data_IF_566296744050
#
_entry.id   IF_566296744050
#
_cell.length_a   1.000
_cell.length_b   1.000
_cell.length_c   1.000
_cell.angle_alpha   90.00
_cell.angle_beta   90.00
_cell.angle_gamma   90.00
#
_symmetry.space_group_name_H-M   'P 1'
#
loop_
_entity.id
_entity.type
_entity.pdbx_description
1 polymer ?
#
# COMPACT_ATOMS: atom_id res chain seq x y z
N UNK A 1 -11.52 18.02 58.01
CA UNK A 1 -12.20 16.78 56.90
C UNK A 1 -12.45 17.01 55.51
N UNK A 2 -11.44 17.29 54.85
CA UNK A 2 -11.67 17.42 53.58
C UNK A 2 -11.13 16.41 52.06
N UNK A 3 -11.54 15.28 51.62
CA UNK A 3 -10.98 14.34 51.67
C UNK A 3 -11.01 14.99 49.51
N UNK A 4 -9.52 15.17 49.37
CA UNK A 4 -9.32 15.43 47.82
C UNK A 4 -9.92 14.33 47.19
N UNK A 5 -10.54 14.05 46.09
CA UNK A 5 -10.87 12.78 45.38
C UNK A 5 -10.29 13.14 44.37
N UNK A 6 -8.73 12.67 44.03
CA UNK A 6 -7.90 12.76 42.58
C UNK A 6 -8.37 12.10 41.33
N UNK A 7 -9.32 12.73 40.88
CA UNK A 7 -9.95 11.88 39.73
C UNK A 7 -8.79 11.83 38.56
N UNK A 8 -8.33 10.59 38.75
CA UNK A 8 -7.21 10.08 36.98
C UNK A 8 -7.88 9.88 36.27
N UNK A 9 -7.95 10.46 35.17
CA UNK A 9 -8.80 10.72 33.78
C UNK A 9 -7.78 9.26 33.33
N UNK A 10 -8.34 8.44 33.26
CA UNK A 10 -7.81 7.34 32.36
C UNK A 10 -8.14 7.69 30.87
N UNK A 11 -7.47 8.29 30.12
CA UNK A 11 -7.18 8.71 28.73
C UNK A 11 -7.48 6.94 28.15
N UNK A 12 -9.14 6.35 28.19
CA UNK A 12 -9.21 5.30 27.48
C UNK A 12 -8.36 5.63 25.62
N UNK A 13 -7.61 4.87 25.68
CA UNK A 13 -6.99 4.94 24.08
C UNK A 13 -8.01 3.85 23.28
N UNK A 14 -8.91 4.34 22.40
CA UNK A 14 -9.17 3.58 22.49
C UNK A 14 -8.97 2.42 21.02
N UNK A 15 -8.65 1.36 20.72
CA UNK A 15 -7.82 0.86 19.72
C UNK A 15 -7.46 1.50 18.05
N UNK A 16 -6.92 1.99 18.23
CA UNK A 16 -7.02 2.40 16.64
C UNK A 16 -7.18 1.53 15.70
N UNK A 17 -8.28 1.48 14.90
CA UNK A 17 -9.12 0.29 14.22
C UNK A 17 -8.22 0.68 12.79
N UNK A 18 -7.99 -0.33 12.08
CA UNK A 18 -6.98 -0.16 10.62
C UNK A 18 -7.89 0.96 9.67
N UNK A 19 -9.05 0.33 9.57
CA UNK A 19 -9.93 0.99 8.78
C UNK A 19 -10.00 2.79 8.62
N UNK A 20 -9.62 2.99 10.23
CA UNK A 20 -9.27 4.59 10.45
C UNK A 20 -8.06 5.10 10.08
N UNK A 21 -7.64 4.20 10.36
CA UNK A 21 -5.26 4.31 9.63
C UNK A 21 -5.45 4.31 8.58
N UNK A 22 -6.29 3.92 7.75
CA UNK A 22 -6.03 3.52 6.32
C UNK A 22 -6.56 4.91 5.35
N UNK A 23 -7.84 5.04 5.95
CA UNK A 23 -8.36 6.64 5.66
C UNK A 23 -7.35 7.31 6.09
N UNK A 24 -7.17 7.72 7.16
CA UNK A 24 -6.12 8.75 7.31
C UNK A 24 -4.89 8.91 6.98
N UNK A 25 -4.21 7.97 6.72
CA UNK A 25 -2.77 7.91 5.79
C UNK A 25 -3.34 8.40 4.10
N UNK A 26 -4.22 8.03 3.65
CA UNK A 26 -4.63 8.22 1.94
C UNK A 26 -5.28 9.42 2.05
N UNK A 27 -5.91 9.38 2.94
CA UNK A 27 -6.19 11.58 3.06
C UNK A 27 -4.99 12.26 2.62
N UNK A 28 -4.48 11.45 3.45
CA UNK A 28 -3.10 12.60 4.01
C UNK A 28 -1.67 12.42 3.00
N UNK A 29 -1.91 11.39 1.93
CA UNK A 29 -1.90 10.80 0.75
C UNK A 29 -1.98 11.91 -0.58
N UNK A 30 -3.73 12.44 -0.82
CA UNK A 30 -4.21 12.57 -1.17
C UNK A 30 -4.21 14.22 -0.96
N UNK A 31 -4.23 14.57 0.21
CA UNK A 31 -3.92 16.03 1.07
C UNK A 31 -2.74 16.57 0.15
N UNK A 32 -1.29 15.61 0.18
CA UNK A 32 -0.19 16.04 -0.39
C UNK A 32 -0.46 16.54 -2.21
N UNK A 33 -0.69 15.79 -2.91
CA UNK A 33 -1.54 16.32 -4.35
C UNK A 33 -2.29 17.22 -4.44
N UNK A 34 -2.55 17.65 -3.62
CA UNK A 34 -3.70 19.20 -3.59
C UNK A 34 -2.56 20.42 -3.07
N UNK A 35 -1.47 20.08 -2.05
CA UNK A 35 -1.44 21.24 -1.20
C UNK A 35 0.39 21.22 -1.23
N UNK A 36 1.19 20.26 -1.78
CA UNK A 36 2.17 19.86 -1.73
C UNK A 36 2.86 20.06 -0.18
N UNK A 37 1.73 19.80 0.80
CA UNK A 37 2.31 19.25 1.99
C UNK A 37 2.78 18.19 2.66
N UNK A 38 3.67 17.60 3.20
CA UNK A 38 3.59 16.20 4.00
C UNK A 38 3.18 16.28 5.45
N UNK A 39 2.94 17.55 5.40
CA UNK A 39 2.65 17.39 7.33
C UNK A 39 2.29 16.31 8.05
N UNK A 40 0.77 16.45 7.70
CA UNK A 40 -0.39 15.47 7.72
C UNK A 40 0.42 14.05 8.09
N UNK A 41 1.00 13.57 6.85
CA UNK A 41 1.51 11.95 7.22
C UNK A 41 2.51 12.06 8.10
N UNK A 42 3.85 12.94 7.69
CA UNK A 42 4.60 12.79 8.76
C UNK A 42 3.73 12.65 10.51
N UNK A 43 2.96 12.95 10.60
CA UNK A 43 2.40 13.38 11.99
C UNK A 43 1.52 12.34 12.19
N UNK A 44 1.08 11.42 11.26
CA UNK A 44 0.67 9.90 11.79
C UNK A 44 1.93 9.03 11.57
N UNK A 45 2.67 9.19 11.20
CA UNK A 45 4.14 8.35 11.51
C UNK A 45 4.99 8.65 12.26
N UNK A 46 4.67 10.02 13.04
CA UNK A 46 5.61 10.31 14.38
C UNK A 46 4.77 9.34 15.28
N UNK A 47 3.14 9.46 15.27
CA UNK A 47 2.44 8.75 16.77
C UNK A 47 2.19 7.31 16.31
N UNK A 48 2.27 6.92 15.19
CA UNK A 48 2.63 5.40 15.37
C UNK A 48 4.05 4.65 15.68
N UNK A 49 5.16 5.36 15.09
CA UNK A 49 6.56 5.37 16.20
C UNK A 49 6.37 5.44 17.70
N UNK A 50 5.88 6.75 17.98
CA UNK A 50 5.14 6.72 19.53
C UNK A 50 4.80 5.79 20.16
N UNK A 51 3.54 4.94 19.57
CA UNK A 51 3.11 4.10 20.20
C UNK A 51 3.68 2.76 19.91
N UNK A 52 4.29 2.62 18.89
CA UNK A 52 5.42 1.10 18.41
C UNK A 52 6.54 1.09 19.57
N UNK A 53 7.30 2.39 20.03
CA UNK A 53 8.45 2.50 20.91
C UNK A 53 8.95 1.27 21.65
N UNK A 54 7.74 0.51 22.32
CA UNK A 54 8.32 -0.77 23.46
C UNK A 54 7.75 -1.95 22.89
N UNK A 55 6.38 -2.28 22.07
CA UNK A 55 5.80 -3.33 21.90
C UNK A 55 6.31 -3.95 20.52
N UNK A 56 7.02 -3.18 19.42
CA UNK A 56 7.32 -4.12 17.65
C UNK A 56 5.84 -4.78 17.81
N UNK A 57 5.10 -3.99 17.82
CA UNK A 57 3.26 -4.54 17.02
C UNK A 57 3.65 -4.88 15.80
N UNK A 58 2.95 -5.85 15.66
CA UNK A 58 2.97 -6.20 13.97
C UNK A 58 2.33 -5.23 13.15
N UNK A 59 0.83 -4.92 13.65
CA UNK A 59 0.27 -3.77 13.10
C UNK A 59 0.27 -2.24 13.11
N UNK A 60 1.31 -1.89 14.00
CA UNK A 60 1.99 -0.92 13.98
C UNK A 60 3.20 -1.13 12.92
N UNK A 61 3.72 -1.54 12.97
CA UNK A 61 4.85 -1.84 11.90
C UNK A 61 4.40 -1.53 10.60
N UNK A 62 3.45 -2.23 10.34
CA UNK A 62 2.72 -2.53 9.09
C UNK A 62 2.01 -1.32 8.72
N UNK A 63 1.43 -0.68 9.26
CA UNK A 63 1.02 0.48 8.98
C UNK A 63 2.00 1.51 9.05
N UNK A 64 2.69 1.59 9.98
CA UNK A 64 3.58 2.54 9.54
C UNK A 64 4.72 2.50 8.16
N UNK A 65 4.53 1.01 8.07
CA UNK A 65 5.33 0.82 6.51
C UNK A 65 4.84 2.20 5.45
N UNK A 66 2.97 1.04 5.62
CA UNK A 66 2.50 1.70 4.59
C UNK A 66 2.21 3.29 4.47
N UNK A 67 2.35 3.95 5.67
CA UNK A 67 2.49 5.39 5.22
C UNK A 67 3.55 5.89 5.31
N UNK A 68 4.85 5.28 5.07
CA UNK A 68 6.37 5.55 4.93
C UNK A 68 5.96 5.24 3.24
N UNK A 69 5.72 4.17 2.79
CA UNK A 69 5.67 3.97 1.48
C UNK A 69 4.72 4.99 0.71
N UNK A 70 3.52 5.69 1.36
CA UNK A 70 2.86 6.65 0.72
C UNK A 70 3.79 8.23 0.75
N UNK A 71 4.30 8.14 1.71
CA UNK A 71 5.22 9.82 1.52
C UNK A 71 6.17 9.47 0.84
N UNK A 72 7.06 8.05 0.38
CA UNK A 72 8.08 7.80 -0.30
C UNK A 72 7.35 8.31 -1.55
N UNK A 73 6.08 7.66 -2.06
CA UNK A 73 5.43 8.04 -3.32
C UNK A 73 5.17 9.38 -3.62
N UNK A 74 4.99 10.42 -2.72
CA UNK A 74 4.23 11.28 -2.60
C UNK A 74 5.83 12.49 -2.78
N UNK A 75 6.90 11.84 -2.44
CA UNK A 75 8.31 12.35 -2.52
C UNK A 75 8.86 12.56 -4.08
N UNK A 76 8.87 11.26 -4.27
CA UNK A 76 9.27 10.80 -5.96
C UNK A 76 8.25 11.47 -6.47
N UNK A 77 7.34 12.13 -6.71
CA UNK A 77 6.48 12.91 -7.74
C UNK A 77 6.87 14.33 -7.94
N UNK A 78 8.16 14.74 -6.71
CA UNK A 78 8.70 15.93 -7.26
C UNK A 78 10.36 15.31 -7.73
N UNK A 79 10.90 16.04 -8.49
CA UNK A 79 12.10 15.25 -9.37
C UNK A 79 13.56 16.39 -8.71
N UNK A 80 13.26 17.08 -7.49
CA UNK A 80 14.39 17.71 -6.80
C UNK A 80 15.14 16.65 -6.16
N UNK A 81 16.29 17.31 -5.79
CA UNK A 81 17.28 15.95 -5.51
C UNK A 81 16.55 15.24 -3.72
N UNK A 82 16.25 16.49 -3.01
CA UNK A 82 16.22 16.39 -1.77
C UNK A 82 14.51 15.72 -1.44
N UNK A 83 13.55 15.94 -2.67
CA UNK A 83 12.88 14.97 -2.40
C UNK A 83 13.13 13.47 -3.08
N UNK A 84 13.34 13.50 -3.99
CA UNK A 84 14.21 12.25 -4.22
C UNK A 84 14.80 11.41 -3.15
N UNK A 85 15.53 12.11 -2.20
CA UNK A 85 16.10 11.30 -1.28
C UNK A 85 15.36 11.38 0.16
N UNK A 86 14.69 12.16 -0.01
CA UNK A 86 13.33 12.01 0.86
C UNK A 86 12.98 10.48 0.37
N UNK A 87 12.39 10.32 -0.53
CA UNK A 87 11.49 8.99 -1.02
C UNK A 87 12.64 7.94 -0.75
N UNK A 88 13.82 7.81 -1.14
CA UNK A 88 14.69 6.55 -1.08
C UNK A 88 14.62 6.38 0.83
N UNK A 89 14.42 7.36 1.62
CA UNK A 89 15.10 6.96 3.01
C UNK A 89 13.51 6.64 3.62
N UNK A 90 12.49 6.74 2.72
CA UNK A 90 11.35 6.63 3.20
C UNK A 90 10.97 5.16 3.02
N UNK A 91 11.13 4.53 1.58
CA UNK A 91 11.24 3.34 1.35
C UNK A 91 11.97 2.43 1.91
N UNK A 92 13.36 2.84 2.51
CA UNK A 92 14.54 2.38 2.84
C UNK A 92 13.52 1.92 4.73
N UNK A 93 13.03 2.87 5.12
CA UNK A 93 12.38 2.80 6.17
C UNK A 93 10.83 1.88 6.34
N UNK A 94 10.55 1.74 5.34
CA UNK A 94 9.19 0.97 5.23
C UNK A 94 9.74 -0.29 5.43
N UNK A 95 10.24 -0.12 4.32
CA UNK A 95 11.30 -2.22 4.26
C UNK A 95 11.58 -2.40 5.61
N UNK A 96 12.47 -1.75 6.27
CA UNK A 96 12.98 -2.06 7.70
C UNK A 96 11.83 -2.10 8.54
N UNK A 97 10.61 -1.86 8.20
CA UNK A 97 9.52 -1.78 9.70
C UNK A 97 8.86 -3.15 9.25
N UNK A 98 8.84 -3.71 7.95
CA UNK A 98 8.12 -4.89 7.50
C UNK A 98 9.27 -5.82 8.24
N UNK A 99 10.07 -5.88 7.65
CA UNK A 99 11.76 -6.77 7.87
C UNK A 99 11.27 -7.03 9.40
N UNK A 100 11.22 -6.30 10.50
CA UNK A 100 11.42 -6.38 11.92
C UNK A 100 10.20 -7.31 12.34
N UNK A 101 8.95 -7.42 11.48
CA UNK A 101 7.66 -8.23 12.26
C UNK A 101 8.72 -9.94 11.68
N UNK A 102 7.83 -10.55 13.21
CA UNK A 102 8.79 -12.01 13.25
C UNK A 102 7.96 -12.54 12.72
N UNK A 103 7.14 -12.83 12.64
CA UNK A 103 6.37 -13.65 12.35
C UNK A 103 4.67 -13.07 11.27
N UNK A 104 5.45 -12.90 10.26
CA UNK A 104 5.19 -12.30 8.92
C UNK A 104 3.57 -12.93 8.47
N UNK A 105 2.29 -12.77 8.28
CA UNK A 105 1.40 -12.90 7.37
C UNK A 105 1.56 -12.86 6.30
N UNK A 106 0.54 -12.91 5.66
CA UNK A 106 0.63 -13.20 3.84
C UNK A 106 0.64 -11.49 3.63
N UNK A 107 -0.67 -10.86 3.92
CA UNK A 107 -0.32 -9.08 4.77
C UNK A 107 0.80 -8.49 4.24
N UNK A 108 1.89 -8.83 5.37
CA UNK A 108 3.20 -8.22 5.18
C UNK A 108 3.95 -8.37 3.90
N UNK A 109 3.78 -9.96 3.54
CA UNK A 109 4.55 -10.37 1.97
C UNK A 109 3.53 -9.51 1.16
N UNK A 110 2.34 -9.34 1.03
CA UNK A 110 1.77 -8.56 -0.01
C UNK A 110 2.74 -7.12 -0.34
N UNK A 111 2.87 -6.49 1.00
CA UNK A 111 3.50 -5.03 0.78
C UNK A 111 4.85 -5.29 0.83
N UNK A 112 5.48 -5.78 1.32
CA UNK A 112 7.01 -6.27 1.56
C UNK A 112 7.45 -6.77 -0.40
N UNK A 113 6.68 -7.42 -0.78
CA UNK A 113 6.60 -7.25 -2.66
C UNK A 113 6.17 -5.31 -3.33
N UNK A 114 5.09 -5.06 -3.12
CA UNK A 114 4.83 -4.19 -3.73
C UNK A 114 6.24 -3.17 -3.59
N UNK A 115 6.78 -3.12 -2.01
CA UNK A 115 7.63 -2.21 -1.98
C UNK A 115 9.37 -2.21 -2.33
N UNK A 116 9.34 -3.66 -2.44
CA UNK A 116 10.90 -4.18 -3.27
C UNK A 116 10.28 -4.35 -4.79
N UNK A 117 9.28 -4.59 -5.36
CA UNK A 117 8.68 -3.71 -6.99
C UNK A 117 9.50 -2.16 -6.84
N UNK A 118 8.50 -1.58 -6.20
CA UNK A 118 9.04 -0.27 -6.22
C UNK A 118 10.48 0.17 -6.21
N UNK A 119 11.13 -0.85 -5.24
CA UNK A 119 12.44 -0.17 -5.02
C UNK A 119 13.14 -0.17 -6.48
N UNK A 120 12.96 -0.43 -7.58
CA UNK A 120 13.79 -0.17 -9.05
C UNK A 120 13.46 0.56 -9.08
N UNK A 121 12.95 1.69 -8.59
CA UNK A 121 13.04 3.28 -9.24
C UNK A 121 14.25 3.66 -8.72
N UNK A 122 14.59 3.17 -7.94
CA UNK A 122 15.92 3.86 -7.00
C UNK A 122 17.22 2.79 -7.25
N UNK A 123 16.99 1.26 -7.90
CA UNK A 123 18.33 0.63 -7.97
C UNK A 123 19.30 0.75 -8.92
N UNK A 124 20.57 0.60 -9.19
CA UNK A 124 21.01 0.29 -9.88
C UNK A 124 20.77 -0.50 -10.73
N UNK A 125 21.04 -0.46 -12.11
CA UNK A 125 19.98 -1.56 -13.37
C UNK A 125 20.31 -2.58 -13.11
N UNK A 126 21.92 -3.27 -12.76
CA UNK A 126 22.99 -4.13 -12.90
C UNK A 126 21.53 -5.25 -11.52
N UNK A 127 21.02 -4.29 -10.68
CA UNK A 127 20.21 -4.82 -9.15
C UNK A 127 18.30 -5.06 -9.48
N UNK A 128 18.29 -4.87 -10.61
CA UNK A 128 16.99 -4.54 -10.63
C UNK A 128 16.24 -6.13 -11.51
N UNK A 129 17.44 -7.54 -11.69
CA UNK A 129 16.43 -8.39 -11.79
C UNK A 129 16.23 -9.47 -10.24
N UNK A 130 17.64 -9.32 -9.38
CA UNK A 130 17.72 -9.34 -8.21
C UNK A 130 16.36 -9.08 -7.40
N UNK A 131 16.08 -7.60 -7.58
CA UNK A 131 14.80 -7.10 -6.60
C UNK A 131 13.85 -7.04 -7.20
N UNK A 132 13.38 -7.41 -8.32
CA UNK A 132 12.52 -7.66 -9.05
C UNK A 132 12.01 -9.76 -9.14
N UNK A 133 12.74 -10.32 -8.76
CA UNK A 133 13.01 -11.88 -8.64
C UNK A 133 12.43 -11.85 -6.68
N UNK A 134 13.06 -11.06 -6.09
CA UNK A 134 12.37 -11.15 -4.47
C UNK A 134 11.04 -10.77 -4.62
N UNK A 135 10.62 -9.43 -5.52
CA UNK A 135 9.30 -8.86 -5.47
C UNK A 135 8.53 -10.11 -5.72
N UNK A 136 8.75 -10.82 -6.68
CA UNK A 136 7.85 -12.15 -6.81
C UNK A 136 7.76 -12.94 -6.07
N UNK A 137 9.09 -13.64 -5.32
CA UNK A 137 8.75 -14.67 -4.03
C UNK A 137 7.94 -14.01 -3.51
N UNK A 138 8.41 -12.53 -2.85
CA UNK A 138 6.98 -12.40 -1.69
C UNK A 138 5.64 -12.20 -1.78
N UNK A 139 5.42 -12.20 -3.28
CA UNK A 139 4.04 -12.09 -3.40
C UNK A 139 3.30 -13.85 -3.73
N UNK A 140 4.61 -14.41 -3.90
CA UNK A 140 4.12 -16.14 -4.47
C UNK A 140 4.00 -16.49 -2.81
N UNK A 141 4.75 -16.14 -2.06
CA UNK A 141 4.93 -16.46 -0.58
C UNK A 141 3.40 -15.77 0.16
N UNK A 142 3.08 -14.75 -0.39
CA UNK A 142 1.54 -14.15 0.55
C UNK A 142 0.67 -15.25 -0.38
N UNK A 143 0.31 -15.42 -1.61
CA UNK A 143 -0.58 -16.30 -1.74
C UNK A 143 -0.50 -17.39 -1.45
N UNK A 144 0.74 -18.26 -1.21
CA UNK A 144 0.78 -19.32 -0.83
C UNK A 144 0.46 -19.69 0.57
N UNK A 145 0.01 -18.59 1.51
CA UNK A 145 0.23 -18.68 2.95
C UNK A 145 -1.68 -18.10 3.09
N UNK A 146 -1.99 -17.20 2.35
CA UNK A 146 -3.63 -17.03 1.93
C UNK A 146 -3.99 -17.00 0.85
N UNK A 147 -4.94 -17.92 -0.16
CA UNK A 147 -4.83 -17.58 -1.51
C UNK A 147 -6.18 -16.66 -1.63
N UNK A 148 -6.86 -16.31 -0.45
CA UNK A 148 -7.94 -15.04 -0.50
C UNK A 148 -7.35 -13.90 -0.22
N UNK A 149 -5.77 -13.64 -0.24
CA UNK A 149 -5.37 -11.96 0.01
C UNK A 149 -5.37 -11.77 -1.42
N UNK A 150 -6.29 -10.72 -1.50
CA UNK A 150 -6.27 -9.61 -2.94
C UNK A 150 -5.12 -9.16 -3.31
N UNK A 151 -4.54 -8.55 -2.16
CA UNK A 151 -3.08 -7.53 -2.16
C UNK A 151 -2.02 -8.71 -2.60
N UNK A 152 -2.06 -10.40 -2.39
CA UNK A 152 -1.11 -10.65 -2.99
C UNK A 152 -0.98 -10.84 -4.32
N UNK A 153 -2.10 -11.21 -4.83
CA UNK A 153 -2.21 -11.26 -6.48
C UNK A 153 -2.25 -9.68 -7.20
N UNK A 154 -2.71 -8.35 -5.81
CA UNK A 154 -2.22 -7.22 -6.71
C UNK A 154 -1.18 -7.01 -7.07
N UNK A 155 0.01 -7.32 -5.84
CA UNK A 155 1.44 -7.28 -5.97
C UNK A 155 2.33 -7.96 -7.20
N UNK A 156 1.96 -9.01 -7.32
CA UNK A 156 2.16 -9.76 -8.34
C UNK A 156 1.97 -9.43 -9.71
N UNK A 157 0.36 -9.00 -9.74
CA UNK A 157 0.13 -8.27 -10.86
C UNK A 157 0.67 -6.99 -11.29
N UNK A 158 1.41 -5.94 -10.39
CA UNK A 158 1.58 -5.22 -10.24
C UNK A 158 3.43 -5.52 -11.20
N UNK A 159 4.19 -6.07 -10.38
CA UNK A 159 5.27 -6.48 -11.09
C UNK A 159 5.44 -7.20 -12.52
N UNK A 160 4.32 -7.47 -12.97
CA UNK A 160 4.13 -8.30 -14.36
C UNK A 160 3.90 -7.34 -15.07
N UNK A 161 2.88 -6.36 -14.81
CA UNK A 161 2.36 -5.38 -15.54
C UNK A 161 3.70 -4.08 -15.74
N UNK A 162 4.59 -4.14 -15.05
CA UNK A 162 5.51 -2.99 -15.30
C UNK A 162 7.09 -4.02 -15.47
N UNK A 163 6.90 -4.89 -15.55
CA UNK A 163 8.09 -5.91 -16.42
C UNK A 163 8.25 -6.13 -18.24
N UNK A 164 9.25 -5.57 -18.44
CA UNK A 164 9.34 -5.93 -19.99
C UNK A 164 9.24 -7.37 -20.49
N UNK A 165 8.23 -7.42 -21.46
CA UNK A 165 7.92 -8.43 -22.40
C UNK A 165 8.95 -9.63 -22.62
N UNK A 166 10.64 -8.82 -22.47
CA UNK A 166 11.47 -9.51 -22.97
C UNK A 166 12.50 -10.20 -21.54
N UNK A 167 11.78 -9.56 -20.45
CA UNK A 167 12.15 -10.14 -19.27
C UNK A 167 10.48 -11.01 -18.30
N UNK A 168 9.65 -11.25 -19.26
CA UNK A 168 8.74 -12.50 -19.56
C UNK A 168 7.58 -11.69 -18.36
N UNK A 169 7.26 -10.60 -18.30
CA UNK A 169 6.77 -9.71 -18.07
C UNK A 169 5.15 -9.25 -19.04
N UNK A 170 4.39 -8.47 -18.65
CA UNK A 170 3.81 -8.31 -19.37
C UNK A 170 1.73 -9.65 -20.01
N UNK A 171 2.32 -10.48 -19.01
CA UNK A 171 1.84 -11.54 -20.25
C UNK A 171 0.41 -11.77 -19.04
N UNK A 172 0.51 -11.84 -17.67
CA UNK A 172 0.04 -11.99 -16.70
C UNK A 172 -1.32 -11.29 -16.02
N UNK A 173 -0.92 -9.92 -15.94
CA UNK A 173 -1.27 -8.93 -14.83
C UNK A 173 -2.82 -9.26 -14.94
N UNK A 174 -3.47 -8.90 -16.66
CA UNK A 174 -4.99 -8.54 -16.73
C UNK A 174 -5.83 -9.96 -15.83
N UNK A 175 -5.28 -11.46 -15.69
CA UNK A 175 -5.28 -12.39 -14.75
C UNK A 175 -5.47 -12.25 -13.41
N UNK A 176 -4.25 -11.46 -13.48
CA UNK A 176 -4.19 -11.22 -11.66
C UNK A 176 -4.68 -10.34 -11.27
N UNK A 177 -5.18 -9.11 -12.00
CA UNK A 177 -6.04 -8.04 -11.08
C UNK A 177 -7.40 -8.61 -11.70
N UNK A 178 -7.69 -9.37 -12.33
CA UNK A 178 -9.00 -9.77 -12.40
C UNK A 178 -9.38 -10.85 -11.10
N UNK A 179 -8.11 -11.38 -10.62
CA UNK A 179 -8.23 -12.46 -9.71
C UNK A 179 -8.36 -11.58 -8.39
N UNK A 180 -7.69 -10.50 -8.37
CA UNK A 180 -7.63 -9.66 -7.10
C UNK A 180 -9.29 -9.10 -6.80
N UNK A 181 -9.72 -8.33 -8.16
CA UNK A 181 -11.14 -7.87 -8.35
C UNK A 181 -12.05 -8.51 -7.35
N UNK A 182 -11.89 -9.97 -7.97
CA UNK A 182 -12.71 -11.21 -7.55
C UNK A 182 -12.84 -10.82 -5.82
N UNK A 183 -11.94 -11.05 -5.31
CA UNK A 183 -11.67 -11.18 -4.16
C UNK A 183 -11.97 -10.09 -2.74
N UNK A 184 -12.54 -10.59 -1.57
CA UNK A 184 -12.90 -9.46 -0.62
C UNK A 184 -11.95 -8.55 -0.32
N UNK A 185 -12.17 -7.72 0.08
CA UNK A 185 -11.33 -6.52 0.12
C UNK A 185 -10.97 -6.74 2.08
N UNK A 186 -11.40 -7.02 2.89
CA UNK A 186 -11.57 -7.74 4.18
C UNK A 186 -11.58 -8.98 4.35
N UNK A 187 -10.46 -9.97 3.96
CA UNK A 187 -10.89 -11.37 4.14
C UNK A 187 -11.09 -12.15 5.48
N UNK A 188 -10.83 -11.35 6.71
CA UNK A 188 -10.61 -11.50 7.78
C UNK A 188 -11.40 -10.68 8.50
N UNK A 189 -11.46 -11.17 10.25
CA UNK A 189 -12.70 -10.50 10.94
C UNK A 189 -11.63 -9.54 11.42
N UNK A 190 -10.33 -9.28 11.43
CA UNK A 190 -9.36 -8.47 12.38
C UNK A 190 -9.86 -7.00 12.08
N UNK A 191 -10.32 -6.34 13.25
CA UNK A 191 -10.15 -4.76 12.94
C UNK A 191 -9.12 -3.82 12.19
N UNK A 192 -7.77 -4.62 12.54
CA UNK A 192 -6.92 -4.11 11.98
C UNK A 192 -6.04 -4.64 10.78
N UNK A 193 -6.85 -5.54 10.29
CA UNK A 193 -5.97 -5.85 8.64
C UNK A 193 -6.50 -4.75 8.05
N UNK A 194 -5.94 -4.80 6.61
CA UNK A 194 -5.95 -3.96 5.81
C UNK A 194 -7.02 -3.52 4.72
N UNK A 195 -7.69 -2.71 4.09
CA UNK A 195 -8.84 -2.84 3.27
C UNK A 195 -8.50 -2.43 2.19
N UNK A 196 -7.00 -1.57 1.75
CA UNK A 196 -6.84 -1.06 0.50
C UNK A 196 -6.63 -1.80 -0.52
N UNK A 197 -6.32 -1.44 -2.03
CA UNK A 197 -5.68 -2.40 -3.09
C UNK A 197 -7.17 -3.16 -4.52
N UNK A 198 -7.79 -3.10 -3.39
CA UNK A 198 -9.16 -3.40 -4.64
C UNK A 198 -9.25 -2.36 -6.11
N UNK A 199 -9.42 -1.32 -5.36
CA UNK A 199 -9.46 0.18 -6.72
C UNK A 199 -8.14 0.21 -7.70
N UNK A 200 -6.67 -0.11 -6.93
CA UNK A 200 -5.53 -0.13 -7.68
C UNK A 200 -5.47 -0.94 -8.31
N UNK A 201 -6.19 -2.59 -8.54
CA UNK A 201 -6.11 -3.71 -9.51
C UNK A 201 -7.52 -2.78 -10.87
N UNK A 202 -8.17 -2.26 -10.09
CA UNK A 202 -9.37 -1.31 -11.01
C UNK A 202 -8.87 -0.59 -12.11
N UNK A 203 -7.56 0.71 -11.64
CA UNK A 203 -6.78 1.24 -12.08
C UNK A 203 -5.86 0.76 -13.01
N UNK A 204 -5.21 -0.46 -12.66
CA UNK A 204 -4.10 -0.93 -13.61
C UNK A 204 -4.95 -1.16 -14.89
N UNK A 205 -5.98 -2.13 -14.85
CA UNK A 205 -6.70 -2.86 -15.54
C UNK A 205 -7.37 -2.11 -16.89
N UNK A 206 -8.17 -0.84 -16.08
CA UNK A 206 -8.69 0.61 -17.05
C UNK A 206 -7.41 1.24 -17.93
N UNK A 207 -6.56 1.31 -17.17
CA UNK A 207 -5.14 2.16 -17.65
C UNK A 207 -4.60 1.12 -19.31
N UNK A 208 -4.82 -0.49 -18.67
CA UNK A 208 -4.13 -1.16 -19.77
C UNK A 208 -5.43 -0.99 -20.98
N UNK A 209 -7.01 -1.46 -20.46
CA UNK A 209 -8.06 -1.46 -21.40
C UNK A 209 -8.57 -0.01 -22.24
N UNK A 210 -8.12 0.81 -21.55
CA UNK A 210 -7.92 2.18 -22.52
C UNK A 210 -7.58 2.24 -23.78
N UNK A 211 -5.95 1.75 -23.80
CA UNK A 211 -5.04 1.83 -24.83
C UNK A 211 -5.27 0.41 -25.81
N UNK A 212 -6.34 -0.71 -25.39
CA UNK A 212 -6.12 -1.96 -26.21
C UNK A 212 -7.62 -2.54 -26.93
N UNK A 213 -8.65 -2.52 -25.29
CA UNK A 213 -9.83 -3.08 -25.36
C UNK A 213 -11.29 -1.65 -24.72
N UNK A 214 -11.53 -0.95 -25.81
CA UNK A 214 -12.48 -0.07 -25.38
C UNK A 214 -14.01 -0.46 -24.59
N UNK A 215 -14.03 -1.66 -25.34
CA UNK A 215 -15.19 -2.11 -24.35
C UNK A 215 -15.45 -2.58 -23.01
N UNK A 216 -14.26 -3.57 -23.12
CA UNK A 216 -13.40 -3.98 -21.73
C UNK A 216 -13.35 -2.35 -20.56
N UNK A 217 -12.89 -1.50 -21.16
CA UNK A 217 -12.50 -0.69 -20.52
C UNK A 217 -13.75 0.46 -20.29
N UNK A 218 -14.84 0.66 -21.17
CA UNK A 218 -16.34 0.85 -20.59
C UNK A 218 -17.08 0.27 -19.84
N UNK A 219 -16.91 -0.98 -19.48
CA UNK A 219 -17.57 -1.92 -18.88
C UNK A 219 -17.14 -1.90 -17.48
N UNK A 220 -15.52 -2.16 -17.11
CA UNK A 220 -14.98 -2.05 -15.97
C UNK A 220 -15.21 -0.87 -15.67
N UNK A 221 -15.44 0.26 -16.42
CA UNK A 221 -15.32 1.94 -15.29
C UNK A 221 -16.35 1.41 -15.09
N UNK A 222 -17.67 1.44 -15.35
CA UNK A 222 -19.01 1.14 -14.67
C UNK A 222 -19.16 0.40 -13.53
N UNK A 223 -18.65 -0.52 -13.49
CA UNK A 223 -18.46 -1.34 -12.54
C UNK A 223 -17.57 -0.69 -11.39
N UNK A 224 -16.42 0.27 -11.58
CA UNK A 224 -15.48 0.76 -10.86
C UNK A 224 -16.37 2.28 -9.98
N UNK A 225 -16.69 2.66 -10.69
CA UNK A 225 -17.54 3.53 -10.86
C UNK A 225 -18.76 3.62 -9.69
N UNK A 226 -19.30 2.30 -9.66
CA UNK A 226 -20.14 2.22 -8.17
C UNK A 226 -19.46 2.12 -7.10
N UNK A 227 -18.53 1.50 -6.94
CA UNK A 227 -17.54 0.67 -5.98
C UNK A 227 -16.62 2.26 -5.14
N UNK A 228 -16.27 2.94 -6.31
CA UNK A 228 -15.57 4.31 -6.04
C UNK A 228 -16.03 5.20 -6.71
N UNK A 229 -17.38 5.74 -6.33
CA UNK A 229 -17.65 6.77 -6.95
C UNK A 229 -16.62 8.20 -6.68
N UNK A 230 -15.97 8.20 -5.80
CA UNK A 230 -15.05 9.47 -5.04
C UNK A 230 -13.40 9.37 -5.53
N UNK A 231 -13.04 8.09 -6.04
CA UNK A 231 -11.73 7.70 -6.33
C UNK A 231 -10.78 8.42 -7.66
N UNK A 232 -10.66 9.77 -7.50
CA UNK A 232 -9.91 10.70 -8.80
C UNK A 232 -9.05 9.65 -9.58
N UNK A 233 -8.30 8.73 -9.17
CA UNK A 233 -7.53 8.35 -10.32
C UNK A 233 -8.66 6.79 -11.10
N UNK A 234 -9.75 6.63 -10.72
CA UNK A 234 -10.61 5.91 -11.73
C UNK A 234 -11.57 7.16 -12.23
N UNK A 235 -11.87 8.39 -11.84
CA UNK A 235 -12.26 9.38 -12.06
C UNK A 235 -11.70 9.81 -13.19
N UNK A 236 -10.64 9.88 -13.83
CA UNK A 236 -9.80 10.41 -14.40
C UNK A 236 -9.66 9.61 -16.47
N UNK A 237 -10.88 8.10 -15.87
CA UNK A 237 -10.88 7.64 -17.79
C UNK A 237 -12.28 7.64 -17.96
N UNK A 238 -13.22 9.02 -17.54
CA UNK A 238 -14.70 9.50 -17.44
C UNK A 238 -14.68 9.62 -19.05
#
# INVERSE_FOLDING_TARGET
MKKILLLLLLAAVLPIQARGLQAEIDSAFIYYFKTGSMEEINHIIRSLNLENKSSNNRYLNYWTAYAKYKKSLCAQSNPAEEFQKTARIELSEALHCLNKIKNKESEDYALLSILKNYSVAFAASIKIPFISGEAKKYAQKAIDMDPQNLRAYLALGIRDYYTPVVYGGKNRFEELFLKAISLQDNYSENPNDPSWGKNDAYYYLLDYYCRNDMEKARLLFAEALKLFPYDNRILQFK
#
